data_IF_394013204578
#
_entry.id   IF_394013204578
#
_cell.length_a   1.000
_cell.length_b   1.000
_cell.length_c   1.000
_cell.angle_alpha   90.00
_cell.angle_beta   90.00
_cell.angle_gamma   90.00
#
_symmetry.space_group_name_H-M   'P 1'
#
loop_
_entity.id
_entity.type
_entity.pdbx_description
1 polymer ?
#
# COMPACT_ATOMS: atom_id res chain seq x y z
N UNK A 1 -0.25 4.51 -32.68
CA UNK A 1 0.36 3.65 -31.93
C UNK A 1 -0.15 3.74 -30.41
N UNK A 2 -1.39 2.58 -30.33
CA UNK A 2 -2.27 2.64 -29.11
C UNK A 2 -1.24 1.94 -27.95
N UNK A 3 -0.82 2.97 -27.21
CA UNK A 3 -0.30 2.44 -26.24
C UNK A 3 -1.20 1.92 -25.46
N UNK A 4 -1.50 0.91 -25.37
CA UNK A 4 -1.89 -0.45 -24.34
C UNK A 4 -1.04 -0.19 -22.97
N UNK A 5 -1.47 0.28 -22.27
CA UNK A 5 -1.01 0.73 -20.79
C UNK A 5 -1.45 -0.57 -20.27
N UNK A 6 -0.05 -1.21 -20.46
CA UNK A 6 -0.25 -2.68 -19.46
C UNK A 6 -0.01 -2.78 -18.30
N UNK A 7 -1.27 -3.25 -17.55
CA UNK A 7 -1.51 -2.94 -15.96
C UNK A 7 0.06 -3.85 -15.40
N UNK A 8 0.37 -2.60 -14.49
CA UNK A 8 1.34 -3.46 -13.71
C UNK A 8 0.76 -4.25 -12.69
N UNK A 9 1.12 -5.28 -13.29
CA UNK A 9 1.04 -6.93 -12.37
C UNK A 9 1.86 -7.02 -10.92
N UNK A 10 1.27 -6.29 -9.94
CA UNK A 10 1.89 -6.76 -8.68
C UNK A 10 2.05 -8.36 -8.13
N UNK A 11 3.34 -8.34 -7.41
CA UNK A 11 3.68 -10.15 -7.32
C UNK A 11 2.94 -10.13 -6.08
N UNK A 12 2.76 -8.89 -4.74
CA UNK A 12 2.35 -9.24 -3.35
C UNK A 12 2.04 -8.30 -2.93
N UNK A 13 0.88 -8.29 -2.17
CA UNK A 13 0.32 -7.24 -1.45
C UNK A 13 0.12 -8.04 0.07
N UNK A 14 0.47 -6.88 0.86
CA UNK A 14 -0.38 -7.09 1.70
C UNK A 14 -0.68 -5.63 2.83
N UNK A 15 -2.02 -5.54 3.31
CA UNK A 15 -2.35 -4.38 4.32
C UNK A 15 -2.83 -4.64 5.30
N UNK A 16 -1.77 -3.61 6.16
CA UNK A 16 -1.88 -3.91 8.20
C UNK A 16 -2.32 -2.38 7.83
N UNK A 17 -3.44 -2.48 9.55
CA UNK A 17 -3.81 -1.79 9.97
C UNK A 17 -3.72 -1.69 11.70
N UNK A 18 -3.83 -0.58 12.15
CA UNK A 18 -3.62 -0.41 13.61
C UNK A 18 -4.90 0.30 14.26
N UNK A 19 -5.91 0.05 14.69
CA UNK A 19 -7.01 0.96 15.49
C UNK A 19 -6.03 1.94 16.44
N UNK A 20 -6.43 2.98 16.77
CA UNK A 20 -5.88 4.54 17.96
C UNK A 20 -7.12 5.28 18.28
N UNK A 21 -7.03 5.87 19.41
CA UNK A 21 -7.79 6.32 19.91
C UNK A 21 -7.94 8.29 19.26
N UNK A 22 -7.29 7.76 18.31
CA UNK A 22 -7.18 8.99 17.46
C UNK A 22 -7.37 8.76 15.72
N UNK A 23 -8.56 7.46 15.51
CA UNK A 23 -8.73 6.63 13.97
C UNK A 23 -7.65 6.04 13.55
N UNK A 24 -7.82 5.66 12.57
CA UNK A 24 -7.19 4.42 11.68
C UNK A 24 -5.86 4.37 11.09
N UNK A 25 -4.63 3.92 11.32
CA UNK A 25 -2.99 3.73 10.86
C UNK A 25 -3.56 2.98 9.91
N UNK A 26 -2.72 2.79 8.60
CA UNK A 26 -2.89 1.94 7.85
C UNK A 26 -1.54 2.07 6.74
N UNK A 27 -0.84 0.76 6.95
CA UNK A 27 0.58 0.34 5.94
C UNK A 27 -0.49 -0.76 4.83
N UNK A 28 -0.11 -0.47 3.41
CA UNK A 28 0.34 -1.31 2.26
C UNK A 28 1.54 -1.62 2.06
N UNK A 29 1.50 -2.51 1.83
CA UNK A 29 3.29 -3.28 1.36
C UNK A 29 2.78 -3.86 0.11
N UNK A 30 3.75 -3.54 -1.22
CA UNK A 30 3.46 -4.00 -2.00
C UNK A 30 4.79 -4.05 -3.34
N UNK A 31 4.90 -5.11 -3.60
CA UNK A 31 6.31 -5.46 -4.12
C UNK A 31 5.84 -5.74 -5.70
N UNK A 32 6.88 -5.30 -6.48
CA UNK A 32 6.63 -5.15 -8.22
C UNK A 32 8.16 -5.50 -8.78
N UNK A 33 8.13 -6.67 -9.00
CA UNK A 33 9.60 -7.55 -9.50
C UNK A 33 10.84 -6.97 -8.36
N UNK A 34 11.22 -6.06 -8.48
CA UNK A 34 12.75 -5.56 -7.49
C UNK A 34 12.14 -4.60 -6.71
N UNK A 35 11.29 -4.20 -6.73
CA UNK A 35 10.88 -2.82 -6.20
C UNK A 35 9.72 -2.68 -4.97
N UNK A 36 10.11 -2.40 -3.84
CA UNK A 36 9.39 -2.36 -2.73
C UNK A 36 8.96 -1.36 -2.53
N UNK A 37 7.06 -1.00 -2.47
CA UNK A 37 6.79 -0.16 -1.87
C UNK A 37 5.90 0.34 -0.89
N UNK A 38 5.97 0.47 0.25
CA UNK A 38 5.12 1.06 1.27
C UNK A 38 4.49 2.48 1.23
N UNK A 39 3.12 2.40 1.03
CA UNK A 39 2.08 3.07 1.41
C UNK A 39 1.38 3.02 2.64
N UNK A 40 1.75 4.09 3.16
CA UNK A 40 1.39 4.28 4.50
C UNK A 40 0.43 5.88 4.58
N UNK A 41 -0.50 5.63 5.81
CA UNK A 41 -1.13 6.79 6.05
C UNK A 41 -2.02 6.87 7.64
N UNK A 42 -2.88 8.00 7.38
CA UNK A 42 -4.07 8.02 8.85
C UNK A 42 -5.15 8.80 7.88
N UNK A 43 -5.99 8.32 7.89
CA UNK A 43 -7.21 9.11 7.29
C UNK A 43 -6.91 9.91 6.09
N UNK A 44 -6.63 11.40 5.94
CA UNK A 44 -6.18 11.90 4.82
C UNK A 44 -4.85 12.17 3.89
N UNK A 45 -4.23 11.66 5.40
CA UNK A 45 -2.48 12.24 4.99
C UNK A 45 -1.91 10.65 5.03
N UNK A 46 -1.27 10.59 3.68
CA UNK A 46 -0.30 9.38 3.39
C UNK A 46 1.38 9.69 3.21
N UNK A 47 1.86 8.55 2.66
CA UNK A 47 3.35 8.83 2.27
C UNK A 47 3.50 7.43 1.55
N UNK A 48 4.53 7.49 0.49
CA UNK A 48 4.56 6.54 0.17
C UNK A 48 6.72 6.76 -0.06
N UNK A 49 6.98 5.51 0.40
CA UNK A 49 8.39 5.02 0.47
C UNK A 49 8.76 3.98 -0.34
N UNK A 50 9.44 4.43 -1.41
CA UNK A 50 9.94 3.46 -2.50
C UNK A 50 11.47 2.88 -2.45
N UNK A 51 11.76 1.63 -1.64
CA UNK A 51 12.87 0.96 -1.79
C UNK A 51 13.17 -0.04 -3.02
N UNK A 52 14.19 0.35 -4.07
CA UNK A 52 14.61 -0.43 -4.77
C UNK A 52 15.62 -1.51 -4.18
N UNK A 53 15.40 -2.91 -4.62
CA UNK A 53 16.34 -3.64 -4.38
C UNK A 53 17.64 -4.39 -5.25
N UNK A 54 18.39 -4.57 -5.55
CA UNK A 54 19.07 -5.41 -6.34
C UNK A 54 18.76 -6.97 -6.87
N UNK A 55 18.00 -7.79 -6.33
CA UNK A 55 17.35 -8.60 -6.53
C UNK A 55 15.79 -8.94 -6.22
N UNK A 56 15.00 -9.61 -6.96
CA UNK A 56 14.02 -10.05 -6.68
C UNK A 56 13.52 -10.71 -5.09
N UNK A 57 14.70 -11.96 -4.85
CA UNK A 57 14.62 -12.33 -3.66
C UNK A 57 14.98 -11.24 -2.13
N UNK A 58 16.05 -10.11 -2.88
CA UNK A 58 16.33 -9.10 -1.65
C UNK A 58 14.53 -8.41 -1.37
N UNK A 59 13.81 -8.34 -2.57
CA UNK A 59 12.43 -7.31 -2.21
C UNK A 59 11.61 -8.33 -2.12
N UNK A 60 11.65 -10.05 -1.87
CA UNK A 60 10.52 -10.49 -1.12
C UNK A 60 11.26 -10.53 0.11
N UNK A 61 12.20 -10.81 0.81
CA UNK A 61 12.70 -10.35 1.94
C UNK A 61 12.03 -9.25 2.54
N UNK A 62 12.56 -8.27 2.13
CA UNK A 62 12.23 -7.08 2.74
C UNK A 62 10.90 -7.03 3.09
N UNK A 63 9.85 -6.98 2.14
CA UNK A 63 8.54 -6.94 2.06
C UNK A 63 7.80 -8.05 3.27
N UNK A 64 8.52 -9.33 3.37
CA UNK A 64 8.39 -10.34 4.25
C UNK A 64 8.89 -9.41 5.57
N UNK A 65 10.16 -8.78 6.10
CA UNK A 65 10.51 -8.33 7.57
C UNK A 65 10.07 -7.67 8.09
N UNK A 66 9.20 -6.81 7.09
CA UNK A 66 8.43 -5.20 7.27
C UNK A 66 7.44 -5.69 7.54
N UNK A 67 6.32 -6.72 6.92
CA UNK A 67 5.39 -7.23 7.49
C UNK A 67 5.50 -7.68 8.77
N UNK A 68 6.50 -8.56 9.27
CA UNK A 68 6.43 -9.28 10.44
C UNK A 68 6.68 -7.84 11.25
N UNK A 69 7.42 -7.40 11.39
CA UNK A 69 7.59 -6.08 12.33
C UNK A 69 6.50 -5.12 12.44
N UNK A 70 5.31 -4.73 11.48
CA UNK A 70 4.19 -4.23 11.50
C UNK A 70 3.50 -5.05 12.22
N UNK A 71 3.18 -6.34 12.33
CA UNK A 71 2.44 -7.00 13.23
C UNK A 71 2.82 -7.50 14.40
N UNK A 72 3.80 -7.29 14.96
CA UNK A 72 4.93 -7.29 15.82
C UNK A 72 4.37 -5.70 17.09
N UNK A 73 4.32 -4.78 16.04
CA UNK A 73 4.15 -3.46 16.49
C UNK A 73 2.08 -3.27 16.60
N UNK A 74 1.69 -4.68 16.55
CA UNK A 74 0.34 -4.73 17.24
C UNK A 74 -0.34 -4.21 15.61
N UNK A 75 0.08 -3.93 14.28
CA UNK A 75 -1.20 -3.76 13.34
C UNK A 75 -1.66 -5.41 13.16
N UNK A 76 -2.54 -5.40 12.79
CA UNK A 76 -3.29 -6.76 12.38
C UNK A 76 -3.62 -6.25 11.11
N UNK A 77 -3.09 -7.99 10.12
CA UNK A 77 -3.52 -7.89 8.66
C UNK A 77 -5.08 -8.27 8.45
N UNK A 78 -4.86 -7.11 7.57
CA UNK A 78 -6.69 -7.23 6.87
C UNK A 78 -7.12 -7.44 5.91
N UNK A 79 -8.22 -7.71 4.91
CA UNK A 79 -8.37 -8.83 3.79
C UNK A 79 -8.38 -7.16 3.10
N UNK A 80 -7.21 -6.94 1.44
CA UNK A 80 -7.02 -6.42 1.01
C UNK A 80 -7.99 -6.93 -0.66
N UNK A 81 -8.06 -6.02 -1.96
CA UNK A 81 -8.27 -6.23 -2.84
C UNK A 81 -7.70 -4.98 -4.04
N UNK A 82 -6.83 -6.10 -4.44
CA UNK A 82 -5.35 -5.63 -5.43
C UNK A 82 -6.21 -4.54 -6.27
N UNK A 83 -7.38 -4.35 -6.59
CA UNK A 83 -8.57 -3.52 -7.51
C UNK A 83 -8.22 -1.99 -7.01
N UNK A 84 -7.93 -1.88 -5.51
CA UNK A 84 -7.62 -0.70 -4.34
C UNK A 84 -6.66 0.14 -4.35
N UNK A 85 -5.18 -0.74 -5.15
CA UNK A 85 -4.10 -0.01 -5.32
C UNK A 85 -4.21 1.25 -6.15
N UNK A 86 -3.70 2.32 -4.75
CA UNK A 86 -4.08 3.76 -5.92
C UNK A 86 -3.29 3.80 -7.08
N UNK A 87 -3.70 4.60 -8.26
CA UNK A 87 -2.71 4.66 -9.66
C UNK A 87 -1.68 5.30 -8.93
N UNK A 88 -0.32 3.92 -8.70
CA UNK A 88 1.04 4.59 -8.73
C UNK A 88 1.23 5.43 -9.86
N UNK A 89 1.86 6.83 -9.76
CA UNK A 89 2.90 7.06 -11.02
C UNK A 89 3.77 6.35 -11.57
N UNK A 90 4.05 6.08 -13.32
CA UNK A 90 4.86 5.69 -13.86
C UNK A 90 5.84 5.99 -13.01
N UNK A 91 6.57 6.81 -13.05
CA UNK A 91 7.80 7.30 -12.76
C UNK A 91 8.35 6.75 -11.29
N UNK A 92 7.37 6.11 -10.43
CA UNK A 92 7.70 5.27 -9.63
C UNK A 92 8.60 4.12 -9.77
N UNK A 93 8.55 3.75 -11.12
CA UNK A 93 9.17 2.84 -11.80
C UNK A 93 10.66 3.08 -12.13
N UNK A 94 11.11 4.38 -12.23
CA UNK A 94 12.25 4.95 -13.24
C UNK A 94 13.27 4.69 -11.85
N UNK A 95 13.89 4.56 -12.19
CA UNK A 95 15.62 4.24 -11.76
C UNK A 95 15.63 5.14 -10.66
N UNK A 96 15.62 6.81 -11.14
CA UNK A 96 15.77 7.84 -10.65
C UNK A 96 14.90 8.24 -9.45
N UNK A 97 13.68 7.57 -9.38
CA UNK A 97 12.87 8.39 -8.50
C UNK A 97 13.05 8.35 -7.24
N UNK A 98 13.11 9.71 -6.59
CA UNK A 98 13.37 9.79 -5.02
C UNK A 98 13.03 10.28 -3.66
N UNK A 99 11.74 9.99 -4.16
CA UNK A 99 10.64 10.14 -3.07
C UNK A 99 9.57 11.36 -3.32
N UNK A 100 8.37 10.97 -2.94
CA UNK A 100 7.35 12.36 -3.45
C UNK A 100 6.42 12.06 -2.18
N UNK A 101 5.77 13.00 -1.54
CA UNK A 101 4.29 13.48 -0.80
C UNK A 101 2.83 12.56 -1.42
N UNK A 102 2.15 11.69 -1.31
CA UNK A 102 0.90 11.45 -2.15
C UNK A 102 -0.18 11.50 -1.35
N UNK A 103 -1.56 12.14 -2.04
CA UNK A 103 -2.56 12.05 -1.47
C UNK A 103 -3.39 10.89 -1.79
N UNK A 104 -3.72 9.89 -0.59
CA UNK A 104 -4.53 8.84 -1.00
C UNK A 104 -5.91 9.26 -1.42
N UNK A 105 -6.38 8.40 -2.11
CA UNK A 105 -8.10 8.55 -2.09
C UNK A 105 -8.38 8.92 -0.38
N UNK A 106 -9.34 9.89 -0.46
CA UNK A 106 -10.42 9.95 0.70
C UNK A 106 -10.90 8.54 0.82
N UNK A 107 -10.89 7.35 2.32
CA UNK A 107 -12.20 6.73 2.24
C UNK A 107 -13.46 7.31 2.30
N UNK A 108 -14.43 7.11 1.38
CA UNK A 108 -15.67 7.41 1.28
C UNK A 108 -16.28 6.49 2.55
N UNK A 109 -16.43 7.42 3.55
CA UNK A 109 -17.03 6.67 5.19
C UNK A 109 -17.83 6.32 4.66
N UNK A 110 -18.05 4.56 4.52
CA UNK A 110 -18.75 3.60 4.23
C UNK A 110 -19.66 3.69 6.04
N UNK A 111 -19.95 4.77 6.57
CA UNK A 111 -20.86 4.55 7.58
C UNK A 111 -22.08 4.35 6.49
N UNK A 112 -22.26 3.02 6.18
CA UNK A 112 -23.21 2.23 5.85
C UNK A 112 -24.14 1.62 6.93
N UNK A 113 -24.73 2.07 7.40
CA UNK A 113 -26.27 2.13 8.09
C UNK A 113 -26.62 0.81 9.01
N UNK A 114 -26.35 0.64 10.47
CA UNK A 114 -26.93 -0.01 11.05
C UNK A 114 -28.43 0.38 10.78
N UNK A 115 -29.34 0.18 9.91
CA UNK A 115 -30.57 1.20 9.66
C UNK A 115 -31.35 -0.45 9.78
N UNK A 116 -31.78 -0.71 10.47
CA UNK A 116 -33.00 -1.61 10.83
C UNK A 116 -33.94 -1.35 9.60
N UNK A 117 -34.39 -2.65 8.68
CA UNK A 117 -35.66 -2.81 8.37
C UNK A 117 -36.25 -4.44 8.79
N UNK A 118 -37.49 -4.29 9.64
CA UNK A 118 -38.26 -5.61 9.59
C UNK A 118 -39.48 -5.57 8.39
#
# INVERSE_FOLDING_TARGET
>A
MENGGELIRFHRTARVERRGLFGTKFVMLVLYDRVFLQVGGTSRRGWITRSPCDTRAEAIDAFQTMLEHYLTDRYTSVPWQDELLPELPPELLDADWTGVECSLPAEDDHEGRTGAVR
#
